data_IF_443966275440
#
_entry.id   IF_443966275440
#
_cell.length_a   1.000
_cell.length_b   1.000
_cell.length_c   1.000
_cell.angle_alpha   90.00
_cell.angle_beta   90.00
_cell.angle_gamma   90.00
#
_symmetry.space_group_name_H-M   'P 1'
#
loop_
_entity.id
_entity.type
_entity.pdbx_description
1 polymer ?
#
# COMPACT_ATOMS: atom_id res chain seq x y z
N UNK A 1 16.76 2.99 10.56
CA UNK A 1 16.97 4.24 10.41
C UNK A 1 16.71 5.10 11.63
N UNK A 2 16.81 6.45 11.49
CA UNK A 2 16.17 7.14 12.82
C UNK A 2 14.71 7.06 12.31
N UNK A 3 13.56 6.65 13.59
CA UNK A 3 12.37 6.74 13.08
C UNK A 3 11.92 8.06 12.62
N UNK A 4 10.68 7.55 11.62
CA UNK A 4 10.03 9.37 11.56
C UNK A 4 9.19 9.31 11.80
N UNK A 5 9.63 11.49 11.96
CA UNK A 5 8.70 12.38 12.92
C UNK A 5 7.20 11.59 12.97
N UNK A 6 7.05 12.20 14.34
CA UNK A 6 5.64 12.04 14.86
C UNK A 6 5.16 13.50 14.96
N UNK A 7 4.18 13.52 13.79
CA UNK A 7 3.77 15.13 13.47
C UNK A 7 1.82 15.55 14.10
N UNK A 8 2.34 16.29 15.32
CA UNK A 8 0.92 16.21 15.82
C UNK A 8 0.37 15.27 16.77
N UNK A 9 1.41 14.39 16.84
CA UNK A 9 0.31 12.75 17.43
C UNK A 9 0.03 11.81 15.91
N UNK A 10 0.23 12.27 14.97
CA UNK A 10 -0.56 11.37 14.02
C UNK A 10 0.85 10.55 13.06
N UNK A 11 0.54 8.91 12.84
CA UNK A 11 1.38 8.53 12.30
C UNK A 11 1.49 9.08 10.53
N UNK A 12 3.13 8.89 10.08
CA UNK A 12 3.40 9.35 8.85
C UNK A 12 2.74 8.27 8.09
N UNK A 13 2.21 8.57 6.69
CA UNK A 13 1.52 7.71 5.67
C UNK A 13 2.38 8.05 4.85
N UNK A 14 3.20 7.01 3.45
CA UNK A 14 3.81 7.10 2.89
C UNK A 14 2.76 6.65 1.87
N UNK A 15 2.32 7.41 0.42
CA UNK A 15 0.72 6.79 -0.75
C UNK A 15 1.54 6.69 -1.43
N UNK A 16 3.19 5.99 -1.72
CA UNK A 16 3.64 5.91 -3.20
C UNK A 16 4.38 4.48 -2.92
N UNK A 17 4.11 3.16 -2.63
CA UNK A 17 4.70 2.41 -2.03
C UNK A 17 4.79 0.85 -3.14
N UNK A 18 5.42 0.96 -4.18
CA UNK A 18 5.30 -0.03 -5.05
C UNK A 18 5.81 -1.75 -4.42
N UNK A 19 5.17 -2.56 -4.23
CA UNK A 19 5.17 -3.66 -3.89
C UNK A 19 5.23 -5.25 -4.93
N UNK A 20 6.29 -6.04 -5.14
CA UNK A 20 5.96 -7.31 -5.75
C UNK A 20 4.84 -8.13 -4.99
N UNK A 21 4.66 -9.64 -5.80
CA UNK A 21 5.52 -9.51 -6.72
C UNK A 21 4.26 -9.09 -8.05
N UNK A 22 5.52 -8.64 -9.05
CA UNK A 22 5.12 -7.81 -10.77
C UNK A 22 6.06 -8.19 -11.50
N UNK A 23 5.86 -7.79 -12.83
CA UNK A 23 6.75 -7.76 -13.93
C UNK A 23 8.62 -7.66 -13.69
N UNK A 24 8.82 -6.45 -12.96
CA UNK A 24 9.31 -5.69 -12.30
C UNK A 24 9.93 -5.81 -11.23
N UNK A 25 11.09 -6.18 -11.30
CA UNK A 25 11.86 -6.78 -9.63
C UNK A 25 11.57 -5.28 -8.59
N UNK A 26 11.04 -5.85 -7.20
CA UNK A 26 10.50 -4.95 -6.21
C UNK A 26 11.50 -5.37 -5.17
N UNK A 27 11.64 -4.08 -4.30
CA UNK A 27 12.44 -4.24 -2.88
C UNK A 27 12.02 -5.01 -2.28
N UNK A 28 10.65 -4.81 -1.81
CA UNK A 28 9.73 -4.96 -0.95
C UNK A 28 7.70 -6.03 -1.66
N UNK A 29 8.04 -7.23 -0.60
CA UNK A 29 6.26 -7.44 -1.01
C UNK A 29 5.89 -6.65 -0.32
N UNK A 30 4.25 -6.99 0.10
CA UNK A 30 3.20 -6.92 0.77
C UNK A 30 3.38 -7.21 2.55
N UNK A 31 4.65 -7.97 2.66
CA UNK A 31 4.50 -8.75 4.01
C UNK A 31 5.72 -7.56 4.35
N UNK A 32 6.86 -8.05 4.00
CA UNK A 32 7.83 -6.98 4.11
C UNK A 32 8.33 -6.18 4.30
N UNK A 33 7.46 -4.81 3.63
CA UNK A 33 7.08 -3.38 3.60
C UNK A 33 5.90 -3.41 5.06
N UNK A 34 5.48 -4.58 5.40
CA UNK A 34 4.26 -4.29 6.56
C UNK A 34 5.23 -4.57 7.76
N UNK A 35 6.55 -5.20 7.73
CA UNK A 35 7.31 -5.73 8.89
C UNK A 35 8.33 -4.28 9.13
N UNK A 36 8.52 -3.33 7.99
CA UNK A 36 9.54 -1.90 8.36
C UNK A 36 8.29 -1.02 8.89
N UNK A 37 7.56 -1.41 8.11
CA UNK A 37 6.83 0.14 8.45
C UNK A 37 5.90 -0.18 10.32
N UNK A 38 5.67 -1.71 10.39
CA UNK A 38 5.46 -1.90 12.05
C UNK A 38 6.77 -1.11 13.18
N UNK A 39 8.20 -1.36 12.25
CA UNK A 39 8.95 -1.57 13.13
C UNK A 39 9.49 -0.17 13.22
N UNK A 40 9.67 1.02 12.19
CA UNK A 40 9.68 2.17 12.21
C UNK A 40 8.93 2.96 11.89
N UNK A 41 7.74 2.99 12.61
CA UNK A 41 6.35 3.39 12.82
C UNK A 41 5.99 4.26 11.91
N UNK A 42 5.79 4.00 10.55
CA UNK A 42 4.93 4.44 9.53
C UNK A 42 3.75 3.58 9.01
N UNK A 43 3.03 3.80 8.51
CA UNK A 43 1.51 3.39 7.85
C UNK A 43 2.32 3.76 5.96
N UNK A 44 1.75 2.76 5.24
CA UNK A 44 1.78 3.12 3.98
C UNK A 44 0.67 2.41 2.62
N UNK A 45 0.70 2.80 1.98
CA UNK A 45 -0.26 2.58 0.58
C UNK A 45 0.38 1.79 -0.59
N UNK A 46 0.45 0.51 -0.44
CA UNK A 46 0.31 -0.28 -1.45
C UNK A 46 0.30 -0.48 -2.87
N UNK A 47 1.28 -0.27 -4.02
CA UNK A 47 0.88 -0.65 -5.13
C UNK A 47 1.25 -0.98 -5.84
N UNK A 48 0.96 -1.66 -7.00
CA UNK A 48 1.08 -2.58 -8.26
C UNK A 48 0.71 -2.17 -9.31
N UNK A 49 1.78 -2.59 -10.62
CA UNK A 49 1.67 -2.42 -11.83
C UNK A 49 0.45 -2.20 -12.61
N UNK A 50 -0.23 -3.84 -12.27
CA UNK A 50 -0.63 -4.87 -12.57
C UNK A 50 -1.81 -5.16 -12.12
N UNK A 51 -1.83 -5.52 -10.69
CA UNK A 51 -2.72 -6.23 -9.95
C UNK A 51 -3.68 -5.18 -8.84
N UNK A 52 -4.60 -5.40 -8.45
CA UNK A 52 -5.21 -4.47 -7.19
C UNK A 52 -4.43 -4.99 -5.59
N UNK A 53 -3.99 -4.25 -4.67
CA UNK A 53 -3.35 -4.55 -3.62
C UNK A 53 -4.59 -4.65 -2.57
N UNK A 54 -5.44 -4.54 -2.52
CA UNK A 54 -6.57 -4.70 -1.90
C UNK A 54 -6.57 -5.86 -0.70
N UNK A 55 -6.31 -7.12 -1.27
CA UNK A 55 -6.46 -8.33 -0.85
C UNK A 55 -5.05 -8.64 0.29
N UNK A 56 -4.07 -8.11 -0.93
CA UNK A 56 -2.67 -8.33 0.23
C UNK A 56 -2.42 -7.31 1.20
N UNK A 57 -2.83 -6.28 1.38
CA UNK A 57 -3.16 -5.23 2.14
C UNK A 57 -4.13 -5.64 3.72
N UNK A 58 -4.84 -6.55 3.29
CA UNK A 58 -5.73 -6.67 4.31
C UNK A 58 -5.13 -8.27 4.83
N UNK A 59 -4.17 -8.59 3.85
CA UNK A 59 -3.83 -9.91 4.56
C UNK A 59 -2.54 -9.26 5.69
N UNK A 60 -1.52 -8.22 5.25
CA UNK A 60 -0.61 -7.49 6.40
C UNK A 60 -1.51 -7.21 7.11
N UNK A 61 -2.25 -6.36 7.47
CA UNK A 61 -2.88 -6.07 8.89
C UNK A 61 -3.61 -7.18 9.71
N UNK A 62 -3.92 -8.39 8.94
CA UNK A 62 -3.92 -10.00 9.74
C UNK A 62 -2.85 -10.26 10.30
N UNK A 63 -1.68 -10.24 9.87
CA UNK A 63 -0.29 -10.62 10.62
C UNK A 63 0.54 -9.63 11.26
N UNK A 64 0.10 -8.31 11.11
CA UNK A 64 0.84 -7.30 11.94
C UNK A 64 -0.27 -6.01 12.31
N UNK A 65 0.32 -5.56 13.66
CA UNK A 65 -0.77 -4.06 13.80
C UNK A 65 -0.20 -2.76 13.39
N UNK A 66 -0.23 -2.81 11.60
CA UNK A 66 0.37 -1.94 11.25
C UNK A 66 -0.79 -0.91 10.28
N UNK A 67 -0.26 -0.07 9.59
CA UNK A 67 -1.58 0.62 8.93
C UNK A 67 -0.86 0.57 7.38
N UNK A 68 -1.29 -0.36 6.98
CA UNK A 68 -0.90 -0.51 5.39
C UNK A 68 -2.51 -0.46 4.54
N UNK A 69 -2.38 0.00 4.15
CA UNK A 69 -3.51 0.32 3.00
C UNK A 69 -3.58 -0.38 1.36
N UNK A 70 -4.61 -1.01 0.76
CA UNK A 70 -4.68 -1.18 -0.66
C UNK A 70 -4.87 -0.13 -1.45
N UNK A 71 -4.33 -0.51 -2.64
CA UNK A 71 -4.69 0.46 -3.85
C UNK A 71 -5.09 -0.47 -5.07
N UNK A 72 -6.09 -0.03 -5.98
CA UNK A 72 -5.65 0.02 -7.47
C UNK A 72 -5.59 1.03 -8.73
N UNK A 73 -4.00 1.01 -8.86
CA UNK A 73 -3.65 1.98 -10.12
C UNK A 73 -4.46 2.01 -11.16
N UNK A 74 -4.71 3.14 -11.53
CA UNK A 74 -5.21 3.20 -13.12
C UNK A 74 -4.41 2.73 -14.01
N UNK A 75 -3.74 1.96 -14.13
CA UNK A 75 -3.02 1.82 -15.93
C UNK A 75 -3.70 0.63 -16.62
N UNK A 76 -3.24 0.37 -17.85
CA UNK A 76 -4.43 -0.34 -18.95
C UNK A 76 -4.49 -1.66 -18.73
N UNK A 77 -3.93 -2.57 -17.31
CA UNK A 77 -4.41 -3.84 -16.71
C UNK A 77 -5.78 -3.38 -16.16
N UNK A 78 -5.42 -2.21 -15.70
CA UNK A 78 -6.69 -2.07 -14.47
C UNK A 78 -7.73 -1.64 -15.59
N UNK A 79 -7.93 -1.53 -16.69
CA UNK A 79 -8.75 -0.63 -17.82
C UNK A 79 -8.52 0.72 -17.88
N UNK A 80 -7.15 1.54 -17.19
CA UNK A 80 -6.72 3.09 -17.66
C UNK A 80 -7.36 3.86 -16.81
N UNK A 81 -7.61 5.24 -17.07
CA UNK A 81 -8.23 6.09 -16.40
C UNK A 81 -10.04 5.72 -16.25
N UNK A 82 -10.11 5.29 -15.10
CA UNK A 82 -11.96 4.82 -14.96
C UNK A 82 -12.20 5.27 -14.12
N UNK A 83 -13.55 6.49 -14.54
CA UNK A 83 -14.07 6.91 -13.58
C UNK A 83 -15.41 6.62 -12.73
N UNK A 84 -15.42 4.78 -12.97
CA UNK A 84 -16.62 4.12 -12.60
C UNK A 84 -15.58 3.41 -11.50
N UNK A 85 -14.25 3.32 -11.79
CA UNK A 85 -12.90 2.46 -10.23
C UNK A 85 -12.96 3.47 -9.26
N UNK A 86 -12.92 4.77 -9.40
CA UNK A 86 -12.92 5.79 -8.59
C UNK A 86 -14.45 5.89 -7.73
N UNK A 87 -15.53 5.90 -8.32
CA UNK A 87 -17.07 5.67 -7.41
C UNK A 87 -16.85 4.36 -7.09
N UNK A 88 -16.67 3.19 -7.45
CA UNK A 88 -16.59 2.25 -6.32
C UNK A 88 -15.33 2.44 -5.41
N UNK A 89 -14.24 3.21 -5.28
CA UNK A 89 -13.49 3.02 -4.19
C UNK A 89 -14.12 4.24 -3.39
N UNK A 90 -14.86 5.18 -3.65
CA UNK A 90 -15.44 6.10 -2.47
C UNK A 90 -16.50 5.46 -1.45
N UNK A 91 -16.90 4.01 -1.79
CA UNK A 91 -17.81 3.57 -0.88
C UNK A 91 -17.41 2.18 -0.92
N UNK A 92 -16.02 1.84 -0.76
CA UNK A 92 -15.50 0.52 -0.13
C UNK A 92 -14.90 1.36 0.84
#
# INVERSE_FOLDING_TARGET
MDKLPVVRGQLPLDLHVHVGPEFLARRYDAFSVAEEADEEGFGCVLKNHFLATTALAAQSRMHRPVTVLGSVVLNYPAGGLNPEAIRAAEKA
#
